data_IF_891525145077
#
_entry.id   IF_891525145077
#
_cell.length_a   1.000
_cell.length_b   1.000
_cell.length_c   1.000
_cell.angle_alpha   90.00
_cell.angle_beta   90.00
_cell.angle_gamma   90.00
#
_symmetry.space_group_name_H-M   'P 1'
#
loop_
_entity.id
_entity.type
_entity.pdbx_description
1 polymer ?
#
# COMPACT_ATOMS: atom_id res chain seq x y z
N UNK A 1 34.91 -53.69 17.65
CA UNK A 1 35.33 -53.39 16.76
C UNK A 1 34.83 -52.81 15.88
N UNK A 2 34.26 -51.58 15.72
CA UNK A 2 32.78 -51.18 14.65
C UNK A 2 33.76 -50.04 13.80
N UNK A 3 33.55 -50.40 12.56
CA UNK A 3 34.30 -49.53 11.16
C UNK A 3 33.19 -48.46 11.18
N UNK A 4 33.86 -47.25 11.64
CA UNK A 4 33.08 -45.91 10.60
C UNK A 4 33.28 -45.60 9.55
N UNK A 5 32.10 -46.15 8.63
CA UNK A 5 32.06 -45.87 7.47
C UNK A 5 31.69 -44.18 6.72
N UNK A 6 32.72 -43.00 6.60
CA UNK A 6 32.41 -41.70 6.16
C UNK A 6 31.66 -42.05 4.86
N UNK A 7 30.78 -41.95 4.53
CA UNK A 7 29.96 -40.94 2.86
C UNK A 7 30.36 -39.82 3.11
N UNK A 8 31.34 -39.40 1.97
CA UNK A 8 31.16 -38.50 1.36
C UNK A 8 30.17 -37.94 0.02
N UNK A 9 29.56 -37.01 -0.05
CA UNK A 9 28.18 -37.03 -0.75
C UNK A 9 29.12 -35.52 -1.81
N UNK A 10 29.41 -36.04 -2.91
CA UNK A 10 29.80 -35.02 -4.12
C UNK A 10 28.70 -34.27 -4.62
N UNK A 11 28.65 -32.70 -4.64
CA UNK A 11 27.19 -32.08 -4.83
C UNK A 11 27.94 -31.83 -6.12
N UNK A 12 27.23 -32.06 -7.31
CA UNK A 12 27.18 -31.49 -8.67
C UNK A 12 26.72 -30.54 -8.75
N UNK A 13 27.87 -29.18 -8.77
CA UNK A 13 26.80 -27.87 -9.25
C UNK A 13 26.79 -27.55 -10.88
N UNK A 14 25.49 -27.53 -11.19
CA UNK A 14 24.93 -27.35 -12.39
C UNK A 14 24.61 -26.01 -13.20
N UNK A 15 25.73 -25.36 -13.57
CA UNK A 15 25.10 -24.19 -14.25
C UNK A 15 24.49 -24.12 -15.38
N UNK A 16 23.74 -23.28 -14.98
CA UNK A 16 22.02 -22.97 -15.70
C UNK A 16 22.39 -21.84 -16.18
N UNK A 17 22.60 -21.88 -17.91
CA UNK A 17 23.11 -20.87 -18.70
C UNK A 17 21.23 -19.77 -18.21
N UNK A 18 21.53 -18.67 -18.21
CA UNK A 18 20.43 -17.44 -18.60
C UNK A 18 20.32 -17.31 -20.06
N UNK A 19 19.41 -17.21 -20.58
CA UNK A 19 18.94 -16.37 -21.26
C UNK A 19 18.56 -15.25 -21.06
N UNK A 20 19.49 -14.57 -21.90
CA UNK A 20 19.13 -12.62 -22.14
C UNK A 20 18.03 -12.71 -23.50
N UNK A 21 16.68 -12.41 -22.75
CA UNK A 21 15.30 -11.97 -23.72
C UNK A 21 15.44 -10.53 -23.66
N UNK A 22 16.06 -10.34 -25.00
CA UNK A 22 15.95 -8.50 -25.49
C UNK A 22 14.64 -8.64 -25.85
N UNK A 23 14.24 -7.50 -25.35
CA UNK A 23 12.50 -7.15 -25.61
C UNK A 23 13.15 -6.22 -27.02
N UNK A 24 11.83 -6.07 -27.79
CA UNK A 24 11.71 -5.53 -29.17
C UNK A 24 12.10 -3.84 -28.47
N UNK A 25 12.90 -2.83 -29.24
CA UNK A 25 12.48 -1.63 -29.01
C UNK A 25 11.67 -1.17 -30.02
N UNK A 26 10.79 -0.60 -29.59
CA UNK A 26 9.53 0.00 -31.22
C UNK A 26 10.01 1.36 -31.02
N UNK A 27 9.92 2.06 -32.64
CA UNK A 27 10.01 3.66 -32.57
C UNK A 27 9.07 4.32 -32.47
N UNK A 28 9.04 4.81 -31.58
CA UNK A 28 7.85 6.11 -30.63
C UNK A 28 7.75 7.10 -32.02
N UNK A 29 6.59 6.89 -32.93
CA UNK A 29 6.87 8.02 -33.99
C UNK A 29 5.98 9.51 -33.06
N UNK A 30 6.29 10.00 -32.78
CA UNK A 30 6.20 11.75 -32.44
C UNK A 30 4.83 12.50 -33.53
N UNK A 31 4.06 12.46 -33.65
CA UNK A 31 3.35 13.80 -34.34
C UNK A 31 3.76 14.78 -34.48
N UNK A 32 4.18 15.31 -35.66
CA UNK A 32 4.80 16.64 -35.96
C UNK A 32 3.09 17.39 -36.37
N UNK A 33 3.32 18.00 -35.29
CA UNK A 33 2.11 19.70 -35.64
C UNK A 33 2.39 20.41 -36.44
N UNK A 34 2.35 20.87 -37.50
CA UNK A 34 1.77 21.79 -38.59
C UNK A 34 1.29 22.88 -38.64
N UNK A 35 2.15 24.11 -38.57
CA UNK A 35 1.66 25.30 -38.26
C UNK A 35 1.07 25.64 -39.48
N UNK A 36 -0.43 25.70 -39.24
CA UNK A 36 -1.03 26.81 -40.38
C UNK A 36 -1.55 28.10 -40.04
N UNK A 37 -0.67 29.09 -40.72
CA UNK A 37 -0.58 30.36 -40.57
C UNK A 37 -1.95 30.73 -41.42
N UNK A 38 -3.23 31.33 -40.56
CA UNK A 38 -4.24 32.40 -41.35
C UNK A 38 -4.71 33.29 -40.64
N UNK A 39 -4.45 34.71 -40.42
CA UNK A 39 -5.35 35.28 -39.74
C UNK A 39 -6.13 35.82 -40.85
N UNK A 40 -7.29 36.33 -40.14
CA UNK A 40 -7.91 37.76 -40.86
C UNK A 40 -7.80 38.99 -39.48
N UNK A 41 -8.09 39.46 -39.62
CA UNK A 41 -8.20 41.58 -39.14
C UNK A 41 -9.34 41.57 -38.79
N UNK A 42 -10.11 42.06 -37.72
CA UNK A 42 -10.88 43.31 -37.13
C UNK A 42 -11.11 43.42 -35.84
N UNK A 43 -11.18 44.05 -35.27
CA UNK A 43 -11.54 45.33 -34.54
C UNK A 43 -13.14 44.98 -34.19
N UNK A 44 -13.05 45.00 -32.55
CA UNK A 44 -13.92 46.29 -32.14
C UNK A 44 -12.93 45.97 -30.56
N UNK A 45 -13.22 47.50 -30.03
CA UNK A 45 -12.99 47.44 -28.42
C UNK A 45 -14.02 47.53 -27.78
N UNK A 46 -14.20 46.91 -26.74
CA UNK A 46 -14.93 47.11 -25.72
C UNK A 46 -14.48 47.17 -24.65
N UNK A 47 -14.25 48.14 -23.43
CA UNK A 47 -13.58 48.37 -22.57
C UNK A 47 -14.19 47.89 -21.25
N UNK A 48 -14.79 46.89 -21.01
CA UNK A 48 -15.22 46.27 -19.89
C UNK A 48 -14.37 45.86 -18.29
N UNK A 49 -13.73 46.27 -17.73
CA UNK A 49 -12.54 45.89 -16.94
C UNK A 49 -13.66 44.90 -15.73
N UNK A 50 -12.95 43.64 -15.89
CA UNK A 50 -13.46 42.90 -15.03
C UNK A 50 -11.82 41.85 -14.78
N UNK A 51 -11.39 42.33 -13.69
CA UNK A 51 -10.70 41.28 -13.49
C UNK A 51 -10.55 39.91 -13.88
N UNK A 52 -9.68 39.13 -14.36
CA UNK A 52 -9.24 37.60 -14.21
C UNK A 52 -9.51 36.64 -13.14
N UNK A 53 -10.42 36.56 -12.55
CA UNK A 53 -10.82 35.51 -11.26
C UNK A 53 -9.35 34.32 -11.83
N UNK A 54 -8.62 34.20 -11.67
CA UNK A 54 -7.24 33.12 -11.33
C UNK A 54 -8.31 32.17 -10.83
N UNK A 55 -8.88 30.99 -11.61
CA UNK A 55 -9.22 29.81 -11.86
C UNK A 55 -7.55 29.04 -11.69
N UNK A 56 -7.14 28.94 -10.71
CA UNK A 56 -6.34 28.09 -10.12
C UNK A 56 -7.51 27.65 -8.78
N UNK A 57 -7.75 26.34 -10.19
CA UNK A 57 -8.75 25.56 -9.87
C UNK A 57 -8.04 24.08 -10.32
N UNK A 58 -6.91 24.14 -8.88
CA UNK A 58 -6.33 22.45 -8.37
C UNK A 58 -7.44 22.76 -7.36
N UNK A 59 -8.68 22.01 -7.21
CA UNK A 59 -9.64 22.03 -6.43
C UNK A 59 -8.39 21.15 -4.92
N UNK A 60 -8.17 22.07 -3.62
CA UNK A 60 -7.95 21.53 -2.46
C UNK A 60 -8.78 20.70 -2.34
N UNK A 61 -8.94 19.34 -2.61
CA UNK A 61 -10.10 18.32 -2.54
C UNK A 61 -9.77 18.08 -0.94
N UNK A 62 -8.58 18.50 0.03
CA UNK A 62 -8.06 17.81 0.90
C UNK A 62 -8.36 18.93 1.79
N UNK A 63 -9.12 20.38 1.69
CA UNK A 63 -8.84 21.41 2.73
C UNK A 63 -9.64 21.46 4.04
N UNK A 64 -10.31 19.93 3.86
CA UNK A 64 -11.54 19.88 4.81
C UNK A 64 -11.17 18.75 6.25
N UNK A 65 -9.94 18.13 6.17
CA UNK A 65 -9.60 16.78 6.54
C UNK A 65 -10.32 15.75 6.36
N UNK A 66 -10.21 14.97 6.67
CA UNK A 66 -11.06 13.74 6.22
C UNK A 66 -10.98 12.52 7.66
N UNK A 67 -12.36 11.66 7.42
CA UNK A 67 -12.31 10.61 8.17
C UNK A 67 -12.21 9.27 7.50
N UNK A 68 -11.25 8.12 7.36
CA UNK A 68 -11.45 7.35 6.82
C UNK A 68 -11.11 6.02 7.60
N UNK A 69 -11.30 4.40 7.55
CA UNK A 69 -11.44 3.85 8.27
C UNK A 69 -11.80 2.11 7.26
N UNK A 70 -11.93 1.37 7.62
CA UNK A 70 -11.71 -0.20 7.14
C UNK A 70 -11.58 -1.24 8.16
N UNK A 71 -12.96 -2.15 8.17
CA UNK A 71 -12.98 -3.34 8.88
C UNK A 71 -11.99 -4.12 8.12
N UNK A 72 -11.29 -5.03 9.14
CA UNK A 72 -10.21 -5.92 8.39
C UNK A 72 -10.75 -7.57 8.87
N UNK A 73 -10.60 -8.07 7.86
CA UNK A 73 -10.93 -9.68 7.96
C UNK A 73 -10.11 -10.81 6.58
N UNK A 74 -10.66 -11.75 6.92
CA UNK A 74 -9.56 -12.77 5.97
C UNK A 74 -10.07 -12.78 4.95
N UNK A 75 -11.70 -12.48 4.62
CA UNK A 75 -12.37 -13.05 3.41
C UNK A 75 -11.48 -11.60 2.26
N UNK A 76 -11.12 -10.99 3.05
CA UNK A 76 -10.68 -9.65 1.95
C UNK A 76 -8.91 -9.64 1.82
N UNK A 77 -8.41 -10.95 1.98
CA UNK A 77 -7.16 -11.29 1.22
C UNK A 77 -7.69 -12.11 -0.22
N UNK A 78 -6.14 -11.71 -0.52
CA UNK A 78 -6.37 -12.96 -1.83
C UNK A 78 -6.48 -14.26 -1.04
N UNK A 79 -7.61 -15.29 -2.00
CA UNK A 79 -6.95 -16.87 -2.08
C UNK A 79 -5.55 -17.18 -1.40
N UNK A 80 -5.05 -17.44 -0.56
CA UNK A 80 -4.22 -18.53 -0.18
C UNK A 80 -4.72 -19.91 1.10
N UNK A 81 -3.35 -20.99 0.59
CA UNK A 81 -4.39 -22.21 1.26
C UNK A 81 -4.77 -21.64 2.68
N UNK A 82 -5.28 -22.45 3.10
CA UNK A 82 -6.14 -22.50 4.93
C UNK A 82 -6.44 -20.81 5.69
N UNK A 83 -6.29 -19.67 4.66
CA UNK A 83 -7.14 -18.31 4.59
C UNK A 83 -8.14 -18.68 5.72
N UNK A 84 -9.25 -19.04 4.79
CA UNK A 84 -10.42 -19.10 5.57
C UNK A 84 -10.68 -19.93 6.63
N UNK A 85 -9.98 -20.78 7.35
CA UNK A 85 -9.74 -21.04 8.89
C UNK A 85 -9.75 -19.94 9.57
N UNK A 86 -9.00 -18.45 9.37
CA UNK A 86 -8.88 -17.39 10.12
C UNK A 86 -9.99 -16.82 10.96
N UNK A 87 -10.64 -16.97 12.42
CA UNK A 87 -11.18 -16.21 12.87
C UNK A 87 -10.85 -14.81 12.95
N UNK A 88 -9.74 -14.07 12.64
CA UNK A 88 -9.09 -13.01 13.18
C UNK A 88 -9.67 -11.96 12.31
N UNK A 89 -10.07 -10.51 13.19
CA UNK A 89 -10.88 -9.42 12.62
C UNK A 89 -10.12 -8.16 13.42
N UNK A 90 -10.08 -6.68 12.57
CA UNK A 90 -9.76 -5.91 12.94
C UNK A 90 -10.39 -4.32 12.40
N UNK A 91 -9.79 -3.57 12.74
CA UNK A 91 -10.89 -2.30 12.45
C UNK A 91 -9.32 -1.20 12.35
N UNK A 92 -9.37 -0.35 11.40
CA UNK A 92 -8.45 0.59 11.03
C UNK A 92 -9.13 2.08 10.80
N UNK A 93 -8.60 3.11 11.88
CA UNK A 93 -9.44 4.14 11.60
C UNK A 93 -8.34 5.30 11.16
N UNK A 94 -8.39 6.36 10.48
CA UNK A 94 -7.62 7.47 10.12
C UNK A 94 -8.75 8.61 10.13
N UNK A 95 -7.55 9.67 10.83
CA UNK A 95 -8.45 10.94 10.33
C UNK A 95 -6.76 11.83 9.87
N UNK A 96 -7.03 12.73 9.03
CA UNK A 96 -6.44 13.98 7.88
C UNK A 96 -6.53 14.96 9.34
N UNK A 97 -6.01 15.66 9.13
CA UNK A 97 -5.92 16.96 9.76
C UNK A 97 -6.36 17.95 8.91
N UNK A 98 -7.01 19.23 9.22
CA UNK A 98 -7.35 20.08 8.40
C UNK A 98 -6.37 20.78 7.09
N UNK A 99 -5.26 20.86 7.64
CA UNK A 99 -4.11 21.24 6.56
C UNK A 99 -3.98 19.94 5.38
N UNK A 100 -4.31 18.99 5.30
CA UNK A 100 -4.22 17.88 5.01
C UNK A 100 -2.67 17.86 4.76
N UNK A 101 -1.84 17.32 5.83
CA UNK A 101 -0.48 17.41 5.96
C UNK A 101 -0.11 16.12 6.79
N UNK A 102 -1.07 16.04 7.85
CA UNK A 102 -1.35 14.85 8.76
C UNK A 102 -2.40 13.60 9.57
N UNK A 103 -1.62 12.37 8.79
CA UNK A 103 -2.63 11.74 8.94
C UNK A 103 -2.70 10.68 10.31
N UNK A 104 -3.62 10.86 11.19
CA UNK A 104 -3.65 10.44 12.45
C UNK A 104 -4.00 8.78 12.49
N UNK A 105 -3.73 7.55 13.01
CA UNK A 105 -4.43 6.51 13.11
C UNK A 105 -4.83 5.95 14.13
N UNK A 106 -5.31 4.78 14.08
CA UNK A 106 -5.54 4.08 15.28
C UNK A 106 -6.05 2.25 14.21
N UNK A 107 -5.12 1.19 14.62
CA UNK A 107 -5.22 -0.12 14.68
C UNK A 107 -5.51 -0.75 15.41
N UNK A 108 -6.53 -1.72 15.14
CA UNK A 108 -7.38 -2.39 16.42
C UNK A 108 -7.63 -3.86 15.62
N UNK A 109 -7.18 -5.36 16.56
CA UNK A 109 -7.43 -6.06 16.80
C UNK A 109 -8.42 -7.05 17.12
N UNK A 110 -8.50 -8.02 16.74
CA UNK A 110 -9.22 -9.50 17.82
C UNK A 110 -9.11 -10.79 16.87
N UNK A 111 -8.83 -11.48 18.09
CA UNK A 111 -9.21 -12.91 17.79
C UNK A 111 -7.72 -13.36 16.52
N UNK A 112 -6.49 -12.31 17.00
CA UNK A 112 -5.00 -13.23 16.00
C UNK A 112 -4.30 -13.19 16.89
N UNK A 113 -3.40 -14.40 16.24
CA UNK A 113 -1.88 -14.26 17.09
C UNK A 113 -0.65 -14.04 16.23
N UNK A 114 0.11 -13.68 16.96
CA UNK A 114 1.73 -14.04 16.20
C UNK A 114 1.95 -12.59 15.12
N UNK A 115 0.97 -11.50 15.59
CA UNK A 115 1.11 -10.43 14.65
C UNK A 115 2.77 -9.58 14.51
N UNK A 116 3.12 -9.68 13.12
CA UNK A 116 4.59 -9.22 13.04
C UNK A 116 4.57 -7.75 12.51
N UNK A 117 3.73 -7.86 11.35
CA UNK A 117 3.56 -6.23 11.03
C UNK A 117 2.11 -6.05 10.35
N UNK A 118 1.96 -4.66 10.25
CA UNK A 118 0.92 -3.65 9.51
C UNK A 118 1.29 -2.55 9.04
N UNK A 119 0.56 -2.87 7.37
CA UNK A 119 1.23 -1.52 6.63
C UNK A 119 -0.51 -1.22 5.88
N UNK A 120 -0.01 0.23 5.21
CA UNK A 120 -1.09 0.60 4.06
C UNK A 120 -0.32 0.18 2.76
N UNK A 121 -0.86 -0.44 1.63
CA UNK A 121 -1.17 -1.03 0.80
C UNK A 121 -1.42 0.07 -0.87
N UNK A 122 -0.48 -0.21 -1.74
CA UNK A 122 -1.06 0.55 -2.84
C UNK A 122 -1.74 -0.39 -4.16
N UNK A 123 -3.13 -0.91 -4.04
CA UNK A 123 -3.47 -2.15 -4.88
C UNK A 123 -5.40 -2.02 -5.06
N UNK A 124 -6.14 -2.39 -6.07
CA UNK A 124 -7.21 -2.40 -6.09
C UNK A 124 -7.79 -3.63 -5.13
N UNK A 125 -8.79 -3.84 -4.41
CA UNK A 125 -9.33 -5.21 -3.66
C UNK A 125 -8.65 -6.27 -4.49
N UNK A 126 -8.41 -7.50 -3.62
CA UNK A 126 -8.20 -8.62 -4.26
C UNK A 126 -6.96 -8.79 -5.08
N UNK A 127 -5.49 -7.96 -5.04
CA UNK A 127 -4.70 -7.64 -5.77
C UNK A 127 -3.73 -7.32 -4.89
N UNK A 128 -2.72 -8.07 -4.37
CA UNK A 128 -1.64 -7.79 -3.66
C UNK A 128 -0.62 -6.54 -4.01
N UNK A 129 -0.66 -5.29 -3.32
CA UNK A 129 0.25 -4.27 -3.80
C UNK A 129 1.80 -4.14 -3.06
N UNK A 130 2.54 -2.81 -3.20
CA UNK A 130 3.35 -2.84 -2.80
C UNK A 130 2.72 -1.62 -1.30
N UNK A 131 4.14 -1.82 0.08
CA UNK A 131 4.17 -1.33 0.68
C UNK A 131 4.35 0.54 0.74
N UNK A 132 3.30 1.20 1.27
CA UNK A 132 3.51 2.67 1.34
C UNK A 132 3.57 3.02 2.44
N UNK A 133 3.18 2.85 3.32
CA UNK A 133 2.90 3.32 4.67
C UNK A 133 2.91 2.13 6.02
N UNK A 134 3.93 2.20 7.00
CA UNK A 134 4.17 1.49 8.12
C UNK A 134 3.45 1.87 9.09
N UNK A 135 2.41 0.77 9.52
CA UNK A 135 1.62 1.36 10.91
C UNK A 135 1.53 0.11 12.02
N UNK A 136 2.75 -0.79 11.99
CA UNK A 136 3.00 -1.47 13.10
C UNK A 136 4.07 -2.48 12.65
N UNK A 137 5.08 -3.00 13.35
CA UNK A 137 5.77 -1.61 14.23
C UNK A 137 6.10 -0.27 13.49
N UNK A 138 6.14 0.59 13.75
CA UNK A 138 6.27 2.23 13.09
C UNK A 138 7.34 2.62 12.49
N UNK A 139 8.28 1.48 12.21
CA UNK A 139 9.42 1.30 11.57
C UNK A 139 9.48 0.17 10.43
N UNK A 140 10.64 0.70 9.74
CA UNK A 140 10.58 -0.54 9.10
C UNK A 140 11.88 -0.94 8.88
N UNK A 141 12.82 -2.48 9.00
CA UNK A 141 12.29 -3.39 8.89
C UNK A 141 11.58 -3.83 10.18
N UNK A 142 11.01 -4.29 10.24
CA UNK A 142 9.56 -4.92 11.42
C UNK A 142 10.86 -5.54 12.44
N UNK A 143 10.47 -5.04 13.47
CA UNK A 143 11.32 -5.38 14.84
C UNK A 143 10.80 -6.84 15.31
N UNK A 144 9.42 -7.21 15.51
CA UNK A 144 8.60 -7.80 16.30
C UNK A 144 9.45 -9.14 15.14
N UNK A 145 9.49 -9.78 16.64
CA UNK A 145 9.98 -11.69 16.06
C UNK A 145 8.86 -12.34 15.75
N UNK A 146 8.49 -13.56 14.99
CA UNK A 146 7.44 -14.61 14.70
C UNK A 146 7.39 -14.66 16.35
N UNK A 147 5.79 -15.58 16.65
CA UNK A 147 5.58 -15.82 17.85
C UNK A 147 4.99 -15.51 18.79
N UNK A 148 4.68 -14.44 18.47
CA UNK A 148 4.15 -13.28 19.79
C UNK A 148 3.23 -13.52 20.24
N UNK A 149 2.20 -14.61 20.13
CA UNK A 149 0.99 -15.07 20.94
C UNK A 149 0.05 -14.28 20.50
N UNK A 150 -1.02 -14.84 21.50
CA UNK A 150 -2.50 -13.76 20.85
C UNK A 150 -2.90 -12.29 21.33
N UNK A 151 -3.36 -11.11 20.87
CA UNK A 151 -3.78 -10.18 20.81
C UNK A 151 -5.14 -9.98 20.50
N UNK A 152 -5.49 -9.24 21.49
CA UNK A 152 -7.19 -8.46 21.45
C UNK A 152 -7.01 -6.94 21.67
N UNK A 153 -7.39 -5.96 21.21
CA UNK A 153 -7.27 -4.90 21.31
C UNK A 153 -6.75 -3.55 20.26
N UNK A 154 -5.84 -2.56 21.02
CA UNK A 154 -5.06 -1.66 20.20
C UNK A 154 -3.48 -2.29 19.73
N UNK A 155 -3.44 -2.64 18.98
CA UNK A 155 -1.69 -3.01 18.73
C UNK A 155 -0.81 -1.65 18.37
N UNK A 156 -1.53 -0.46 17.63
CA UNK A 156 -0.74 0.68 17.26
C UNK A 156 -1.83 2.01 16.95
N UNK A 157 -1.03 2.88 17.53
CA UNK A 157 -1.66 4.60 17.52
C UNK A 157 -0.43 5.53 16.90
N UNK A 158 -0.72 6.09 16.37
CA UNK A 158 -0.23 6.98 15.87
C UNK A 158 -0.01 8.08 14.70
N UNK A 159 0.92 8.62 14.30
CA UNK A 159 0.63 9.73 13.08
C UNK A 159 2.00 9.43 12.13
N UNK A 160 1.51 9.68 11.01
CA UNK A 160 2.24 9.91 9.60
C UNK A 160 2.04 10.99 8.62
N UNK A 161 2.90 11.17 8.35
CA UNK A 161 3.22 12.31 7.08
C UNK A 161 3.51 11.93 5.72
N UNK A 162 3.44 12.59 4.61
CA UNK A 162 4.41 12.27 3.57
C UNK A 162 5.67 11.66 3.41
N UNK A 163 6.48 12.43 4.36
CA UNK A 163 7.75 12.22 5.04
C UNK A 163 8.06 10.37 5.24
N UNK A 164 6.97 10.15 5.56
CA UNK A 164 7.07 8.40 5.98
C UNK A 164 6.34 7.91 4.92
N UNK A 165 5.83 7.80 3.74
CA UNK A 165 5.85 7.35 2.65
C UNK A 165 7.31 6.43 1.65
N UNK A 166 6.54 5.24 1.33
CA UNK A 166 7.64 4.66 0.86
C UNK A 166 7.11 4.02 -0.52
N UNK A 167 7.96 3.18 -0.83
CA UNK A 167 7.85 2.24 -2.16
C UNK A 167 7.19 3.45 -3.27
N UNK A 168 5.53 3.17 -3.76
CA UNK A 168 4.86 3.93 -4.48
C UNK A 168 4.31 5.04 -4.30
N UNK A 169 4.39 5.50 -3.07
CA UNK A 169 4.48 7.08 -2.70
C UNK A 169 5.35 7.69 -1.79
N UNK A 170 6.89 7.24 -2.32
CA UNK A 170 7.86 7.83 -1.91
C UNK A 170 7.97 8.79 -2.32
N UNK A 171 8.07 10.28 -1.81
CA UNK A 171 8.10 11.49 -2.47
C UNK A 171 7.12 12.55 -2.72
N UNK A 172 5.62 11.48 -2.51
CA UNK A 172 4.63 12.41 -2.85
C UNK A 172 3.85 12.82 -1.89
N UNK A 173 2.65 13.63 -2.04
CA UNK A 173 2.45 14.39 -0.95
C UNK A 173 1.29 13.55 -0.37
N UNK A 174 0.52 14.05 0.52
CA UNK A 174 -0.27 13.36 1.50
C UNK A 174 -1.63 13.03 0.28
N UNK A 175 -2.06 14.30 -0.17
CA UNK A 175 -3.01 13.94 -1.08
C UNK A 175 -3.13 13.12 -2.24
N UNK A 176 -1.65 12.00 -2.83
CA UNK A 176 -1.58 11.14 -3.41
C UNK A 176 -2.12 9.61 -2.70
N UNK A 177 -2.27 9.65 -1.39
CA UNK A 177 -2.60 8.84 -0.32
C UNK A 177 -4.23 8.94 -0.50
N UNK A 178 -4.44 9.75 0.03
CA UNK A 178 -5.92 10.32 0.03
C UNK A 178 -6.35 10.15 -1.88
N UNK A 179 -6.38 10.27 -2.88
CA UNK A 179 -6.59 10.26 -3.78
C UNK A 179 -6.51 8.25 -4.24
N UNK A 180 -5.80 7.86 -3.75
CA UNK A 180 -5.49 6.11 -3.84
C UNK A 180 -6.66 5.64 -3.20
N UNK A 181 -6.94 6.28 -1.92
CA UNK A 181 -8.55 6.23 -1.05
C UNK A 181 -9.55 6.07 -2.12
N UNK A 182 -9.74 7.41 -2.24
CA UNK A 182 -10.69 7.90 -3.11
C UNK A 182 -10.93 6.74 -4.21
N UNK A 183 -9.85 6.05 -4.82
CA UNK A 183 -10.03 5.36 -6.19
C UNK A 183 -9.99 4.02 -5.44
N UNK A 184 -10.62 3.47 -4.93
CA UNK A 184 -10.54 2.38 -3.51
C UNK A 184 -8.96 1.47 -4.36
N UNK A 185 -7.92 1.93 -4.12
CA UNK A 185 -6.47 1.25 -4.31
C UNK A 185 -5.77 1.51 -3.09
N UNK A 186 -6.28 1.88 -1.70
CA UNK A 186 -5.37 1.86 -0.55
C UNK A 186 -6.02 1.18 0.31
N UNK A 187 -5.08 -0.09 0.72
CA UNK A 187 -6.02 -1.09 1.80
C UNK A 187 -5.13 -0.88 3.34
N UNK A 188 -5.66 -1.56 4.24
CA UNK A 188 -4.68 -1.95 5.67
C UNK A 188 -4.53 -3.60 5.04
N UNK A 189 -3.25 -4.30 5.94
CA UNK A 189 -3.05 -5.23 5.89
C UNK A 189 -2.37 -5.88 7.32
N UNK A 190 -2.77 -6.64 7.72
CA UNK A 190 -2.15 -6.92 9.25
C UNK A 190 -1.35 -8.47 8.95
N UNK A 191 -0.17 -8.86 9.06
CA UNK A 191 0.64 -9.87 9.05
C UNK A 191 0.63 -10.78 10.37
N UNK A 192 0.92 -11.89 10.28
CA UNK A 192 1.09 -13.03 11.24
C UNK A 192 1.99 -14.15 10.81
N UNK A 193 2.82 -14.08 11.98
CA UNK A 193 3.81 -15.42 11.57
C UNK A 193 4.29 -16.14 12.65
N UNK A 194 3.84 -17.82 12.74
CA UNK A 194 4.53 -18.28 13.88
C UNK A 194 5.51 -18.61 14.36
N UNK A 195 6.42 -18.83 13.16
CA UNK A 195 8.28 -18.71 12.62
C UNK A 195 8.42 -18.18 11.56
N UNK A 196 9.57 -18.47 11.37
CA UNK A 196 10.70 -17.90 10.42
C UNK A 196 10.86 -18.44 8.75
N UNK A 197 9.27 -19.51 8.75
CA UNK A 197 9.81 -20.34 7.43
C UNK A 197 8.93 -19.38 6.19
N UNK A 198 8.32 -18.64 6.88
CA UNK A 198 7.58 -17.50 5.68
C UNK A 198 6.66 -18.30 4.58
N UNK A 199 6.00 -19.69 5.12
CA UNK A 199 4.75 -20.99 4.84
C UNK A 199 3.22 -20.28 5.58
N UNK A 200 2.59 -20.07 4.70
CA UNK A 200 1.30 -20.04 5.83
C UNK A 200 0.82 -21.84 6.36
N UNK A 201 0.68 -21.30 7.46
CA UNK A 201 0.17 -22.76 8.25
C UNK A 201 -1.18 -22.97 8.53
N UNK A 202 -1.73 -21.82 9.11
CA UNK A 202 -3.37 -21.16 9.59
C UNK A 202 -3.35 -20.44 10.02
N UNK A 203 -4.53 -19.86 11.27
CA UNK A 203 -4.42 -18.42 11.83
C UNK A 203 -3.03 -18.65 12.64
N UNK A 204 -2.68 -17.27 12.33
CA UNK A 204 -1.29 -16.84 13.66
C UNK A 204 -0.50 -16.91 12.56
N UNK A 205 -0.30 -17.60 11.47
CA UNK A 205 0.63 -17.85 10.69
C UNK A 205 0.55 -17.56 8.90
N UNK A 206 0.19 -16.49 8.58
CA UNK A 206 0.05 -15.71 7.05
C UNK A 206 1.16 -14.53 6.71
N UNK A 207 2.03 -14.81 6.62
CA UNK A 207 3.34 -13.81 6.25
C UNK A 207 3.30 -12.91 5.30
N UNK A 208 2.28 -13.68 4.41
CA UNK A 208 1.61 -12.41 3.39
C UNK A 208 0.46 -11.40 3.47
N UNK A 209 0.20 -12.05 5.33
CA UNK A 209 -1.24 -10.78 5.08
C UNK A 209 -2.74 -12.38 5.38
N UNK A 210 -2.89 -11.66 7.36
CA UNK A 210 -4.11 -12.49 7.33
C UNK A 210 -5.27 -12.37 7.89
N UNK A 211 -5.23 -10.68 7.79
CA UNK A 211 -6.69 -9.88 7.82
C UNK A 211 -6.13 -8.74 6.84
N UNK A 212 -7.26 -8.20 6.13
CA UNK A 212 -7.11 -7.61 5.25
C UNK A 212 -8.44 -6.24 5.19
N UNK A 213 -7.83 -4.95 4.70
CA UNK A 213 -9.51 -4.02 4.25
C UNK A 213 -9.31 -2.97 3.62
N UNK A 214 -10.11 -2.93 2.09
CA UNK A 214 -10.09 -1.79 1.37
C UNK A 214 -10.60 -0.36 2.51
N UNK A 215 -9.09 0.47 2.42
CA UNK A 215 -9.85 1.90 2.97
C UNK A 215 -10.86 2.87 2.31
N UNK A 216 -11.85 3.18 3.22
CA UNK A 216 -12.51 4.10 2.79
C UNK A 216 -12.86 5.48 3.50
N UNK A 217 -13.29 6.40 2.32
CA UNK A 217 -13.86 7.70 3.31
C UNK A 217 -15.28 7.55 3.65
N UNK A 218 -14.97 7.62 5.28
CA UNK A 218 -16.15 7.58 5.70
C UNK A 218 -16.89 8.74 6.20
N UNK A 219 -17.72 9.60 5.93
CA UNK A 219 -18.52 10.27 5.88
C UNK A 219 -19.16 10.85 6.86
N UNK A 220 -19.55 11.98 7.65
CA UNK A 220 -19.94 12.24 8.78
C UNK A 220 -21.74 11.99 8.72
#
# INVERSE_FOLDING_TARGET
MSRLGVLVIASAFVAGCAAETTLPTAPMSVPVFESGSGLPSSVSNDLSTSSPASHNGAANANANGGNFGTPLSADEEPPVAVINESQARGNAIFHLNRDGTTMSYQLIVANIENVTQAHIHIAAAGVNGPVAVWLYPRTSPPANPPGGGRIDGVIATGTFTAANFIGPLAGQPMSALVAAIHAANAYVNVHTSADANNVPTGPGDFPGGEIRGQVEHRGH
#
